data_IF_574655232711
#
_entry.id   IF_574655232711
#
_cell.length_a   1.000
_cell.length_b   1.000
_cell.length_c   1.000
_cell.angle_alpha   90.00
_cell.angle_beta   90.00
_cell.angle_gamma   90.00
#
_symmetry.space_group_name_H-M   'P 1'
#
loop_
_entity.id
_entity.type
_entity.pdbx_description
1 polymer ?
#
# COMPACT_ATOMS: atom_id res chain seq x y z
N UNK A 1 -50.29 -7.84 49.83
CA UNK A 1 -48.85 -7.99 48.77
C UNK A 1 -48.49 -8.06 48.11
N UNK A 2 -47.54 -6.99 47.99
CA UNK A 2 -47.34 -6.66 46.20
C UNK A 2 -46.22 -7.58 45.71
N UNK A 3 -46.22 -8.25 44.93
CA UNK A 3 -45.71 -8.81 43.82
C UNK A 3 -44.37 -7.61 42.98
N UNK A 4 -43.22 -7.58 43.59
CA UNK A 4 -42.12 -6.71 43.07
C UNK A 4 -41.66 -7.73 41.65
N UNK A 5 -41.81 -7.54 40.50
CA UNK A 5 -41.54 -8.10 39.55
C UNK A 5 -39.62 -7.59 39.09
N UNK A 6 -38.68 -8.59 39.04
CA UNK A 6 -37.54 -8.07 38.85
C UNK A 6 -37.30 -7.81 37.75
N UNK A 7 -36.96 -6.27 36.66
CA UNK A 7 -36.70 -5.80 36.11
C UNK A 7 -35.78 -6.39 35.60
N UNK A 8 -35.22 -7.79 34.34
CA UNK A 8 -34.08 -7.57 34.08
C UNK A 8 -33.80 -6.85 32.96
N UNK A 9 -32.82 -5.66 33.10
CA UNK A 9 -32.04 -5.62 31.97
C UNK A 9 -31.32 -6.14 31.52
N UNK A 10 -31.31 -6.36 30.44
CA UNK A 10 -30.39 -6.82 29.42
C UNK A 10 -29.32 -6.33 28.88
N UNK A 11 -28.33 -6.00 28.99
CA UNK A 11 -27.23 -5.61 28.55
C UNK A 11 -27.00 -6.20 27.39
N UNK A 12 -27.28 -5.94 26.08
CA UNK A 12 -26.34 -5.95 25.08
C UNK A 12 -25.14 -5.58 25.14
N UNK A 13 -24.36 -5.82 25.33
CA UNK A 13 -22.70 -5.54 24.78
C UNK A 13 -22.53 -5.79 23.33
N UNK A 14 -23.06 -5.02 22.41
CA UNK A 14 -22.69 -4.95 21.19
C UNK A 14 -20.83 -4.78 20.72
N UNK A 15 -20.64 -5.85 20.94
CA UNK A 15 -19.11 -5.89 20.60
C UNK A 15 -18.60 -5.69 19.02
N UNK A 16 -18.46 -4.41 19.07
CA UNK A 16 -17.56 -4.15 17.89
C UNK A 16 -16.33 -4.46 17.55
N UNK A 17 -16.26 -5.86 16.96
CA UNK A 17 -15.34 -6.29 16.37
C UNK A 17 -14.45 -5.10 15.56
N UNK A 18 -13.53 -4.37 15.93
CA UNK A 18 -12.96 -3.14 15.46
C UNK A 18 -11.95 -4.09 14.39
N UNK A 19 -12.28 -4.32 13.14
CA UNK A 19 -11.78 -4.63 12.08
C UNK A 19 -10.51 -4.99 12.15
N UNK A 20 -8.90 -5.55 12.70
CA UNK A 20 -7.75 -5.23 13.35
C UNK A 20 -6.84 -5.92 11.57
N UNK A 21 -6.42 -4.98 11.40
CA UNK A 21 -5.08 -5.04 10.49
C UNK A 21 -4.28 -6.58 11.12
N UNK A 22 -4.65 -7.43 9.68
CA UNK A 22 -3.73 -8.61 10.35
C UNK A 22 -2.40 -8.74 10.66
N UNK A 23 -1.54 -8.69 11.64
CA UNK A 23 -0.22 -8.43 12.16
C UNK A 23 0.09 -9.55 11.41
N UNK A 24 -0.23 -10.89 10.78
CA UNK A 24 0.61 -11.91 9.96
C UNK A 24 0.49 -11.39 8.71
N UNK A 25 -0.47 -10.51 7.95
CA UNK A 25 -0.45 -9.50 6.87
C UNK A 25 0.57 -8.60 6.60
N UNK A 26 0.47 -7.85 8.04
CA UNK A 26 1.93 -6.64 7.60
C UNK A 26 3.17 -6.92 7.91
N UNK A 27 3.23 -7.98 8.45
CA UNK A 27 4.66 -8.86 8.72
C UNK A 27 5.02 -9.31 7.10
N UNK A 28 4.23 -10.36 6.43
CA UNK A 28 4.45 -10.80 4.98
C UNK A 28 4.48 -9.61 4.14
N UNK A 29 3.60 -8.51 3.96
CA UNK A 29 3.75 -7.39 2.71
C UNK A 29 5.20 -6.64 3.24
N UNK A 30 5.79 -6.42 4.54
CA UNK A 30 6.65 -6.00 5.05
C UNK A 30 8.20 -6.63 4.60
N UNK A 31 8.08 -8.15 5.23
CA UNK A 31 9.09 -8.71 4.80
C UNK A 31 9.44 -9.12 3.43
N UNK A 32 8.25 -9.40 2.73
CA UNK A 32 8.56 -9.56 1.34
C UNK A 32 9.28 -8.46 0.53
N UNK A 33 8.44 -7.18 0.68
CA UNK A 33 9.17 -6.09 -0.10
C UNK A 33 10.77 -5.71 0.32
N UNK A 34 11.77 -5.91 1.75
CA UNK A 34 12.70 -5.43 2.47
C UNK A 34 13.25 -7.19 2.51
N UNK A 35 12.93 -8.06 1.68
CA UNK A 35 13.70 -9.17 1.39
C UNK A 35 15.18 -9.23 0.57
N UNK A 36 15.65 -10.26 0.81
CA UNK A 36 17.25 -10.10 0.14
C UNK A 36 17.08 -10.16 -1.45
N UNK A 37 15.82 -11.09 -1.85
CA UNK A 37 15.28 -11.15 -3.27
C UNK A 37 15.16 -9.96 -3.73
N UNK A 38 14.57 -9.20 -2.85
CA UNK A 38 14.32 -8.02 -3.71
C UNK A 38 15.71 -6.74 -3.81
N UNK A 39 16.58 -7.46 -3.51
CA UNK A 39 17.94 -7.01 -3.77
C UNK A 39 17.47 -5.10 -3.30
N UNK A 40 16.80 -4.44 -2.75
CA UNK A 40 16.78 -2.79 -2.17
C UNK A 40 16.12 -2.38 -3.29
N UNK A 41 15.65 -2.94 -4.17
CA UNK A 41 14.35 -2.69 -4.85
C UNK A 41 14.60 -0.47 -5.85
N UNK A 42 16.28 -1.18 -5.98
CA UNK A 42 16.91 0.46 -6.50
C UNK A 42 15.63 0.39 -8.11
N UNK A 43 15.35 1.93 -8.44
CA UNK A 43 14.50 2.21 -9.46
C UNK A 43 15.91 1.67 -10.98
N UNK A 44 14.72 0.95 -12.06
CA UNK A 44 15.52 0.40 -12.82
C UNK A 44 16.05 -0.82 -13.03
N UNK A 45 15.87 -2.20 -11.99
CA UNK A 45 16.51 -3.51 -12.00
C UNK A 45 15.01 -4.01 -11.99
N UNK A 46 14.93 -4.98 -12.49
CA UNK A 46 14.22 -5.87 -12.48
C UNK A 46 13.34 -6.50 -10.94
N UNK A 47 13.91 -6.50 -10.20
CA UNK A 47 14.06 -6.64 -8.41
C UNK A 47 12.66 -5.53 -8.17
N UNK A 48 12.84 -4.54 -8.88
CA UNK A 48 11.88 -3.17 -8.95
C UNK A 48 10.86 -3.24 -9.23
N UNK A 49 10.90 -3.75 -10.80
CA UNK A 49 9.83 -4.14 -11.35
C UNK A 49 8.56 -5.72 -10.71
N UNK A 50 9.94 -6.29 -10.14
CA UNK A 50 9.35 -7.61 -9.13
C UNK A 50 8.31 -6.75 -7.72
N UNK A 51 8.46 -5.47 -7.14
CA UNK A 51 7.95 -4.94 -6.15
C UNK A 51 6.93 -4.58 -6.76
N UNK A 52 7.03 -3.61 -8.05
CA UNK A 52 5.48 -3.16 -8.35
C UNK A 52 4.82 -4.05 -9.26
N UNK A 53 4.84 -4.93 -9.60
CA UNK A 53 3.85 -6.01 -9.44
C UNK A 53 3.41 -6.94 -8.34
N UNK A 54 4.50 -7.02 -7.58
CA UNK A 54 4.00 -7.29 -5.89
C UNK A 54 3.12 -6.74 -5.70
N UNK A 55 3.13 -5.19 -5.61
CA UNK A 55 1.90 -4.44 -4.93
C UNK A 55 0.70 -4.07 -6.00
N UNK A 56 0.71 -4.29 -6.89
CA UNK A 56 -0.27 -4.30 -7.68
C UNK A 56 -1.38 -5.61 -7.67
N UNK A 57 -0.74 -6.34 -7.52
CA UNK A 57 -1.36 -7.80 -6.70
C UNK A 57 -2.23 -7.67 -5.23
N UNK A 58 -1.59 -6.92 -4.66
CA UNK A 58 -1.98 -6.75 -3.17
C UNK A 58 -3.04 -5.57 -3.21
N UNK A 59 -3.13 -4.92 -4.49
CA UNK A 59 -4.14 -3.19 -4.76
C UNK A 59 -5.53 -4.73 -5.05
N UNK A 60 -4.79 -5.41 -6.10
CA UNK A 60 -5.79 -6.30 -6.50
C UNK A 60 -7.07 -7.17 -5.90
N UNK A 61 -6.11 -7.77 -4.86
CA UNK A 61 -6.37 -8.23 -3.75
C UNK A 61 -7.38 -7.70 -2.54
N UNK A 62 -7.26 -6.51 -2.51
CA UNK A 62 -8.45 -5.43 -1.98
C UNK A 62 -9.33 -4.83 -2.55
N UNK A 63 -9.82 -5.72 -3.78
CA UNK A 63 -10.90 -4.84 -4.98
C UNK A 63 -10.71 -3.31 -5.50
N UNK A 64 -9.76 -2.98 -5.46
CA UNK A 64 -9.75 -1.43 -5.74
C UNK A 64 -9.39 -1.37 -7.71
N UNK A 65 -10.44 -0.19 -7.93
CA UNK A 65 -10.11 -0.23 -8.94
C UNK A 65 -9.09 0.19 -9.86
N UNK A 66 -8.89 0.37 -10.96
CA UNK A 66 -7.55 0.83 -11.61
C UNK A 66 -7.61 2.45 -11.53
N UNK A 67 -6.47 3.56 -11.24
CA UNK A 67 -6.39 4.64 -10.84
C UNK A 67 -6.46 5.63 -12.66
N UNK A 68 -6.33 4.80 -13.54
CA UNK A 68 -5.93 4.94 -14.76
C UNK A 68 -6.03 3.59 -15.66
N UNK A 69 -6.65 3.87 -17.03
CA UNK A 69 -6.33 2.77 -18.03
C UNK A 69 -6.73 1.50 -17.34
N UNK A 70 -6.60 0.27 -17.80
CA UNK A 70 -6.50 -1.31 -17.71
C UNK A 70 -5.96 -2.07 -16.43
N UNK A 71 -4.81 -0.85 -16.04
CA UNK A 71 -3.64 -1.59 -14.89
C UNK A 71 -3.53 -0.61 -13.89
N UNK A 72 -2.74 -1.44 -12.59
CA UNK A 72 -2.06 -0.78 -11.28
C UNK A 72 -1.36 -0.02 -11.92
N UNK A 73 -0.63 -0.54 -12.67
CA UNK A 73 0.85 -0.11 -13.26
C UNK A 73 1.10 1.13 -14.08
N UNK A 74 1.50 2.22 -13.47
CA UNK A 74 1.41 3.74 -14.06
C UNK A 74 2.76 3.82 -14.75
N UNK A 75 2.92 3.74 -15.65
CA UNK A 75 4.19 4.09 -16.63
C UNK A 75 4.86 5.31 -16.27
N UNK A 76 6.04 5.50 -16.39
CA UNK A 76 6.80 6.84 -16.70
C UNK A 76 8.04 6.44 -17.07
N UNK A 77 9.37 7.30 -17.56
CA UNK A 77 10.48 7.50 -18.37
C UNK A 77 11.08 7.46 -17.04
N UNK A 78 12.43 6.55 -16.77
CA UNK A 78 13.26 6.88 -16.46
C UNK A 78 14.66 6.38 -16.95
N UNK A 79 15.46 7.19 -17.05
CA UNK A 79 16.78 7.15 -18.63
C UNK A 79 16.80 6.62 -19.35
N UNK A 80 15.51 6.76 -20.26
CA UNK A 80 15.14 6.16 -21.50
C UNK A 80 14.36 4.55 -21.10
N UNK A 81 14.47 4.30 -20.08
CA UNK A 81 13.55 3.25 -19.99
C UNK A 81 12.01 3.08 -19.19
N UNK A 82 10.71 2.41 -19.29
CA UNK A 82 9.93 2.24 -18.83
C UNK A 82 9.97 2.21 -17.09
N UNK A 83 9.39 2.83 -16.31
CA UNK A 83 9.63 2.44 -14.87
C UNK A 83 8.12 2.79 -14.28
N UNK A 84 7.42 2.31 -13.38
CA UNK A 84 6.24 2.05 -12.92
C UNK A 84 5.83 3.10 -11.53
N UNK A 85 4.65 3.72 -11.43
CA UNK A 85 4.57 3.65 -9.97
C UNK A 85 2.72 2.46 -9.88
N UNK A 86 2.72 2.29 -8.86
CA UNK A 86 1.64 1.21 -8.85
C UNK A 86 0.20 2.24 -8.18
N UNK A 87 -0.77 2.47 -8.65
CA UNK A 87 -2.06 2.95 -8.15
C UNK A 87 -3.55 2.39 -8.35
N UNK A 88 -4.20 2.30 -7.09
CA UNK A 88 -5.50 1.37 -6.80
C UNK A 88 -6.47 2.87 -6.43
N UNK A 89 -7.47 3.18 -6.70
CA UNK A 89 -8.93 3.59 -6.39
C UNK A 89 -9.62 3.04 -5.72
N UNK A 90 -10.28 3.13 -4.55
CA UNK A 90 -11.43 2.96 -3.79
C UNK A 90 -12.56 3.76 -4.62
N UNK A 91 -13.36 3.38 -4.85
CA UNK A 91 -14.83 4.74 -5.27
C UNK A 91 -15.62 5.03 -4.16
N UNK A 92 -15.67 6.32 -3.57
CA UNK A 92 -16.69 6.94 -2.51
C UNK A 92 -17.56 7.69 -3.01
N UNK A 93 -18.72 7.87 -2.13
CA UNK A 93 -19.95 8.76 -2.56
C UNK A 93 -19.80 9.75 -2.97
N UNK A 94 -18.76 11.16 -2.55
CA UNK A 94 -18.64 11.87 -3.32
C UNK A 94 -17.35 11.98 -4.35
N UNK A 95 -17.24 13.40 -4.74
CA UNK A 95 -16.31 13.96 -5.73
C UNK A 95 -14.70 14.18 -5.28
N UNK A 96 -14.35 14.06 -3.97
CA UNK A 96 -13.78 14.49 -2.86
C UNK A 96 -12.79 12.84 -3.24
N UNK A 97 -11.14 12.93 -2.87
CA UNK A 97 -10.28 11.58 -2.81
C UNK A 97 -9.55 12.18 -2.12
N UNK A 98 -9.13 11.03 -0.69
CA UNK A 98 -8.05 11.22 -0.23
C UNK A 98 -6.87 10.01 -0.83
N UNK A 99 -5.10 10.78 -0.65
CA UNK A 99 -4.70 10.13 -1.09
C UNK A 99 -3.85 9.39 0.15
N UNK A 100 -3.16 7.85 -0.22
CA UNK A 100 -2.41 6.97 0.75
C UNK A 100 -1.40 6.67 -0.02
N UNK A 101 0.31 7.22 0.56
CA UNK A 101 0.77 7.37 -0.50
C UNK A 101 2.00 7.13 0.74
N UNK A 102 3.18 6.63 -0.29
CA UNK A 102 4.55 5.66 -0.17
C UNK A 102 5.42 5.73 -1.07
N UNK A 103 7.20 5.77 -1.20
CA UNK A 103 7.32 4.92 -2.37
C UNK A 103 7.52 3.73 -2.19
N UNK A 104 8.28 2.74 -2.85
CA UNK A 104 8.59 1.32 -2.66
C UNK A 104 9.90 1.60 -3.03
N UNK A 105 10.64 1.96 -3.73
CA UNK A 105 12.22 1.99 -4.43
C UNK A 105 13.10 2.18 -3.12
N UNK A 106 14.08 1.47 -3.06
CA UNK A 106 15.38 1.99 -2.14
C UNK A 106 16.73 2.02 -3.15
N UNK A 107 17.70 1.91 -2.61
CA UNK A 107 18.73 2.36 -2.99
C UNK A 107 19.41 1.00 -3.70
N UNK A 108 19.09 -0.18 -3.55
CA UNK A 108 19.73 -1.11 -3.96
C UNK A 108 20.78 -2.08 -3.27
N UNK A 109 21.78 -2.40 -3.80
CA UNK A 109 22.69 -3.56 -3.05
C UNK A 109 24.45 -2.62 -3.51
N UNK A 110 25.38 -3.09 -2.82
CA UNK A 110 27.00 -2.84 -2.80
C UNK A 110 27.55 -4.38 -2.82
N UNK A 111 28.55 -3.98 -3.73
CA UNK A 111 29.42 -5.19 -3.67
C UNK A 111 31.04 -5.21 -2.55
N UNK A 112 30.52 -5.01 -1.26
CA UNK A 112 30.87 -5.19 -0.29
C UNK A 112 30.38 -6.59 0.05
N UNK A 113 32.26 -7.51 0.82
CA UNK A 113 31.73 -8.31 1.35
C UNK A 113 30.79 -8.67 2.92
N UNK A 114 29.56 -9.51 2.94
CA UNK A 114 29.17 -9.83 3.87
C UNK A 114 27.78 -9.24 3.51
N UNK A 115 26.78 -8.90 4.39
CA UNK A 115 25.77 -8.22 4.01
C UNK A 115 25.70 -6.67 3.70
N UNK A 116 25.18 -7.05 2.23
CA UNK A 116 25.31 -5.95 0.71
C UNK A 116 23.89 -5.62 0.45
N UNK A 117 22.93 -5.82 0.91
CA UNK A 117 21.53 -5.34 0.10
C UNK A 117 21.36 -4.23 1.57
N UNK A 118 20.60 -3.10 0.65
CA UNK A 118 19.60 -2.40 1.49
C UNK A 118 18.63 -3.05 1.44
N UNK A 119 18.19 -3.13 2.44
CA UNK A 119 16.79 -3.67 2.68
C UNK A 119 16.01 -2.98 2.24
N UNK A 120 15.83 -2.05 3.09
CA UNK A 120 14.82 -0.66 3.18
C UNK A 120 13.50 -0.82 3.84
N UNK A 121 13.68 -2.04 4.73
CA UNK A 121 12.89 -1.73 5.94
C UNK A 121 11.99 -0.69 6.32
N UNK A 122 12.34 -0.05 7.05
CA UNK A 122 11.89 1.47 7.44
C UNK A 122 11.93 2.51 6.50
N UNK A 123 12.93 2.77 5.52
CA UNK A 123 12.90 3.25 4.21
C UNK A 123 12.84 2.37 2.78
N UNK A 124 11.56 2.13 2.76
CA UNK A 124 10.27 2.54 2.85
C UNK A 124 8.97 1.57 2.54
N UNK A 125 9.50 0.43 2.74
CA UNK A 125 8.44 -1.24 2.87
C UNK A 125 7.67 -0.90 3.92
N UNK A 126 7.97 -0.10 5.21
CA UNK A 126 7.00 0.15 6.05
C UNK A 126 5.75 0.87 5.55
N UNK A 127 6.24 1.80 4.88
CA UNK A 127 5.00 3.38 4.48
C UNK A 127 4.19 1.93 3.33
N UNK A 128 4.91 1.44 2.61
CA UNK A 128 3.82 0.90 1.81
C UNK A 128 3.52 -0.41 2.20
N UNK A 129 3.56 -1.07 3.21
CA UNK A 129 2.75 -1.98 4.03
C UNK A 129 1.97 -0.99 4.57
N UNK A 130 2.10 0.07 5.43
CA UNK A 130 0.76 0.59 5.77
C UNK A 130 0.26 1.44 4.68
N UNK A 131 0.28 1.82 3.59
CA UNK A 131 -1.11 1.67 2.60
C UNK A 131 -1.68 0.63 2.53
N UNK A 132 -0.86 -0.16 1.75
CA UNK A 132 -1.83 -1.70 1.88
C UNK A 132 -2.65 -1.94 3.10
N UNK A 133 -2.47 -1.49 4.30
CA UNK A 133 -2.95 -2.15 5.50
C UNK A 133 -4.29 -1.41 5.34
N UNK A 134 -4.10 0.15 5.09
CA UNK A 134 -5.43 1.08 5.01
C UNK A 134 -6.35 0.60 4.28
N UNK A 135 -5.91 -0.13 2.69
CA UNK A 135 -6.52 -0.50 1.73
C UNK A 135 -7.60 -1.84 2.03
N UNK A 136 -6.50 -2.75 3.23
CA UNK A 136 -7.41 -4.03 3.69
C UNK A 136 -8.60 -3.53 4.88
N UNK A 137 -8.02 -2.62 5.68
CA UNK A 137 -9.07 -1.96 6.33
C UNK A 137 -10.09 -1.26 5.64
N UNK A 138 -9.96 -0.66 4.82
CA UNK A 138 -11.39 -0.17 3.79
C UNK A 138 -11.85 -0.98 2.87
N UNK A 139 -11.68 -2.37 2.61
CA UNK A 139 -11.78 -3.30 1.48
C UNK A 139 -13.21 -3.59 1.78
N UNK A 140 -13.91 -3.68 2.74
CA UNK A 140 -15.47 -3.74 2.44
C UNK A 140 -16.16 -2.75 3.02
N UNK A 141 -15.55 -1.60 3.42
CA UNK A 141 -16.12 -0.77 4.43
C UNK A 141 -16.58 0.38 3.26
N UNK A 142 -18.19 1.04 3.15
CA UNK A 142 -18.41 2.13 2.21
C UNK A 142 -17.50 3.26 2.84
N UNK A 143 -17.44 4.10 1.79
CA UNK A 143 -16.76 5.60 2.09
C UNK A 143 -17.51 6.58 1.52
N UNK A 144 -17.40 7.68 2.05
CA UNK A 144 -18.06 9.12 1.61
C UNK A 144 -16.77 9.83 0.98
N UNK A 145 -15.73 9.87 0.72
CA UNK A 145 -14.63 9.99 -0.36
C UNK A 145 -13.86 8.69 -0.41
N UNK A 146 -13.70 9.26 -2.06
CA UNK A 146 -12.78 8.26 -2.68
C UNK A 146 -11.31 7.92 -2.20
N UNK A 147 -11.08 6.63 -2.05
CA UNK A 147 -9.58 6.53 -1.38
C UNK A 147 -8.74 6.22 -2.53
N UNK A 148 -7.89 6.68 -3.17
CA UNK A 148 -6.63 6.57 -3.73
C UNK A 148 -5.31 6.30 -2.80
N UNK A 149 -4.61 5.11 -3.61
CA UNK A 149 -3.21 4.33 -2.96
C UNK A 149 -2.37 4.72 -3.79
N UNK A 150 -1.55 4.65 -3.54
CA UNK A 150 -0.18 5.03 -4.39
C UNK A 150 1.18 4.69 -3.98
N UNK A 151 1.67 3.56 -4.65
CA UNK A 151 3.10 3.33 -4.24
C UNK A 151 4.04 4.02 -5.45
N UNK A 152 4.82 5.07 -5.31
CA UNK A 152 5.60 5.61 -5.64
C UNK A 152 7.21 5.12 -6.05
N UNK A 153 7.18 5.47 -7.10
CA UNK A 153 8.71 5.02 -7.76
C UNK A 153 9.83 6.22 -8.09
N UNK A 154 10.70 5.91 -7.66
CA UNK A 154 12.14 6.64 -7.87
C UNK A 154 12.18 7.82 -7.26
N UNK A 155 11.93 7.87 -5.41
CA UNK A 155 12.20 8.66 -4.75
C UNK A 155 13.26 8.82 -4.50
N UNK A 156 14.12 7.87 -4.45
CA UNK A 156 15.66 7.77 -3.90
C UNK A 156 16.70 8.52 -5.04
N UNK A 157 16.04 8.59 -5.87
CA UNK A 157 16.61 9.53 -7.00
C UNK A 157 15.72 10.89 -7.67
N UNK A 158 15.32 11.86 -6.50
CA UNK A 158 15.01 12.78 -6.50
C UNK A 158 13.09 13.18 -7.08
N UNK A 159 12.27 12.11 -6.52
CA UNK A 159 11.36 12.37 -6.51
C UNK A 159 10.05 11.95 -7.74
N UNK A 160 10.73 10.84 -8.52
CA UNK A 160 11.01 10.60 -9.98
C UNK A 160 9.12 10.71 -10.57
N UNK A 161 9.01 9.40 -9.82
CA UNK A 161 7.40 8.71 -9.77
C UNK A 161 6.31 10.25 -9.62
N UNK A 162 6.26 10.81 -8.57
CA UNK A 162 5.83 11.63 -7.86
C UNK A 162 5.33 12.45 -8.94
N UNK A 163 6.94 13.05 -9.32
CA UNK A 163 6.44 14.22 -10.42
C UNK A 163 6.00 13.71 -11.56
N UNK A 164 6.10 12.46 -11.95
CA UNK A 164 5.56 12.37 -13.57
C UNK A 164 3.50 12.55 -13.28
N UNK A 165 3.16 11.79 -12.13
CA UNK A 165 1.67 11.67 -11.86
C UNK A 165 1.36 13.29 -11.85
N UNK A 166 1.89 14.20 -11.20
CA UNK A 166 1.91 15.57 -10.88
C UNK A 166 1.76 16.43 -12.31
N UNK A 167 2.46 15.64 -13.11
CA UNK A 167 2.77 16.68 -14.47
C UNK A 167 1.61 15.78 -15.30
N UNK A 168 0.87 14.48 -15.05
CA UNK A 168 -0.04 13.69 -16.09
C UNK A 168 -1.24 13.49 -15.40
N UNK A 169 -1.52 13.98 -13.91
CA UNK A 169 -2.54 13.99 -13.20
C UNK A 169 -3.97 13.22 -14.28
#
# INVERSE_FOLDING_TARGET
>A
MKKLLPFFILFLFNLDYAQEVSQERVTKVLSTLASDEMKGREIGTPENDSAAVYIAKLFKGNNLDFCTGDSYLVPFEYKGKVAYNVCGIKKGKSDKTLAFTAHFDHIGFTNKKGDNVYNGADDNASGVTTVVGIADYFKEKKTNFSMMFIAFNGEEKGMKGSKAIAENP
#
